data_IF_258205718966
#
_entry.id   IF_258205718966
#
_cell.length_a   1.000
_cell.length_b   1.000
_cell.length_c   1.000
_cell.angle_alpha   90.00
_cell.angle_beta   90.00
_cell.angle_gamma   90.00
#
_symmetry.space_group_name_H-M   'P 1'
#
loop_
_entity.id
_entity.type
_entity.pdbx_description
1 polymer ?
#
# COMPACT_ATOMS: atom_id res chain seq x y z
N UNK A 1 2.55 12.33 -1.17
CA UNK A 1 2.53 13.09 0.50
C UNK A 1 1.67 13.54 1.38
N UNK A 2 0.75 14.27 0.58
CA UNK A 2 -0.68 14.55 1.67
C UNK A 2 -1.26 13.63 1.81
N UNK A 3 -1.67 12.51 1.25
CA UNK A 3 -2.31 11.31 2.20
C UNK A 3 -1.68 10.50 3.10
N UNK A 4 -0.09 10.66 2.80
CA UNK A 4 0.58 10.11 3.96
C UNK A 4 0.81 10.81 5.75
N UNK A 5 0.64 12.59 5.12
CA UNK A 5 0.76 13.22 6.21
C UNK A 5 -0.59 12.98 7.05
N UNK A 6 -1.57 13.04 6.17
CA UNK A 6 -2.73 13.09 6.61
C UNK A 6 -3.36 11.37 7.18
N UNK A 7 -2.75 10.29 6.89
CA UNK A 7 -2.62 9.32 7.76
C UNK A 7 -1.95 8.99 8.42
N UNK A 8 -0.71 9.58 8.97
CA UNK A 8 0.25 9.68 10.15
C UNK A 8 -0.61 10.61 11.26
N UNK A 9 -1.37 12.26 10.58
CA UNK A 9 -1.70 12.95 12.00
C UNK A 9 -2.95 12.40 12.50
N UNK A 10 -3.97 11.98 10.98
CA UNK A 10 -5.00 12.03 11.16
C UNK A 10 -5.53 10.53 11.85
N UNK A 11 -5.17 9.21 11.24
CA UNK A 11 -5.71 8.03 11.56
C UNK A 11 -4.40 7.26 12.58
N UNK A 12 -3.62 8.04 12.94
CA UNK A 12 -2.22 7.61 13.95
C UNK A 12 -1.52 6.29 13.23
N UNK A 13 -1.79 6.45 11.71
CA UNK A 13 -0.55 5.70 11.13
C UNK A 13 0.92 5.77 11.43
N UNK A 14 1.49 4.55 11.74
CA UNK A 14 3.07 4.67 12.19
C UNK A 14 3.58 5.49 11.95
N UNK A 15 4.06 6.54 12.89
CA UNK A 15 5.04 7.53 12.01
C UNK A 15 6.58 6.90 11.44
N UNK A 16 7.26 5.77 12.13
CA UNK A 16 8.47 5.20 11.61
C UNK A 16 8.13 4.68 10.41
N UNK A 17 7.02 4.21 9.46
CA UNK A 17 6.63 4.21 8.47
C UNK A 17 6.58 5.21 7.44
N UNK A 18 6.19 6.77 7.56
CA UNK A 18 6.24 7.63 6.71
C UNK A 18 4.87 7.43 5.96
N UNK A 19 3.83 6.58 6.57
CA UNK A 19 2.35 6.87 6.10
C UNK A 19 2.01 5.67 5.11
N UNK A 20 1.51 5.61 4.70
CA UNK A 20 0.87 4.23 3.81
C UNK A 20 1.58 4.01 2.54
N UNK A 21 1.46 4.88 1.49
CA UNK A 21 2.24 4.67 0.37
C UNK A 21 3.79 4.83 0.47
N UNK A 22 4.43 5.70 1.68
CA UNK A 22 5.37 5.61 2.19
C UNK A 22 5.98 4.04 2.29
N UNK A 23 4.83 3.10 3.11
CA UNK A 23 5.11 1.87 3.28
C UNK A 23 4.93 1.11 1.91
N UNK A 24 4.40 1.04 0.98
CA UNK A 24 4.73 0.31 -0.11
C UNK A 24 5.72 0.37 -0.73
N UNK A 25 5.92 1.49 -0.72
CA UNK A 25 7.25 1.61 -1.74
C UNK A 25 8.92 1.02 -0.88
N UNK A 26 8.89 0.96 0.94
CA UNK A 26 9.28 0.06 1.46
C UNK A 26 9.36 -1.27 2.12
N UNK A 27 7.67 -1.94 1.96
CA UNK A 27 7.39 -2.99 2.06
C UNK A 27 7.38 -3.68 0.57
N UNK A 28 7.28 -2.95 -0.50
CA UNK A 28 7.39 -4.02 -1.78
C UNK A 28 5.89 -4.12 -2.24
N UNK A 29 6.00 -3.16 -3.14
CA UNK A 29 4.16 -3.72 -3.54
C UNK A 29 4.36 -4.84 -4.11
N UNK A 30 4.63 -6.03 -4.93
CA UNK A 30 3.94 -7.09 -5.16
C UNK A 30 3.75 -8.23 -3.80
N UNK A 31 4.79 -7.54 -2.66
CA UNK A 31 5.03 -8.29 -1.24
C UNK A 31 3.25 -8.00 -0.52
N UNK A 32 2.97 -6.61 -1.21
CA UNK A 32 1.62 -6.35 -0.46
C UNK A 32 0.50 -6.83 -1.52
N UNK A 33 0.62 -6.62 -2.60
CA UNK A 33 -0.46 -7.62 -3.77
C UNK A 33 -0.32 -8.64 -3.01
N UNK A 34 0.19 -9.99 -2.92
CA UNK A 34 0.40 -11.39 -2.14
C UNK A 34 -0.23 -11.35 -1.07
N UNK A 35 -0.51 -10.56 0.06
CA UNK A 35 -0.85 -10.37 0.96
C UNK A 35 -2.19 -10.14 0.89
N UNK A 36 -2.57 -8.79 0.28
CA UNK A 36 -3.80 -8.91 -0.31
C UNK A 36 -4.59 -9.77 -1.10
N UNK A 37 -4.23 -10.16 -1.76
CA UNK A 37 -5.02 -11.77 -2.65
C UNK A 37 -5.18 -12.73 -1.80
N UNK A 38 -4.15 -12.65 -0.81
CA UNK A 38 -4.60 -14.23 0.40
C UNK A 38 -5.70 -13.88 0.93
N UNK A 39 -5.76 -11.94 1.57
CA UNK A 39 -6.92 -12.22 2.57
C UNK A 39 -7.89 -12.04 1.89
N UNK A 40 -8.02 -11.59 0.63
CA UNK A 40 -9.40 -12.09 -0.33
C UNK A 40 -9.53 -13.22 -0.63
N UNK A 41 -8.55 -13.96 -0.24
CA UNK A 41 -8.95 -15.51 -0.28
C UNK A 41 -9.81 -16.20 0.99
N UNK A 42 -9.49 -15.68 1.96
CA UNK A 42 -9.47 -15.78 3.39
C UNK A 42 -11.03 -15.08 3.79
N UNK A 43 -11.54 -14.18 3.18
CA UNK A 43 -12.07 -13.17 3.47
C UNK A 43 -13.35 -12.49 2.69
N UNK A 44 -14.27 -11.96 2.78
CA UNK A 44 -15.31 -11.14 1.79
C UNK A 44 -14.19 -10.22 0.92
N UNK A 45 -13.85 -10.94 -0.44
CA UNK A 45 -12.90 -10.77 -1.56
C UNK A 45 -13.19 -8.92 -1.62
N UNK A 46 -14.19 -8.47 -2.02
CA UNK A 46 -14.12 -6.82 -1.89
C UNK A 46 -13.40 -5.75 -1.35
N UNK A 47 -13.30 -6.13 -0.33
CA UNK A 47 -12.19 -5.44 1.10
C UNK A 47 -11.01 -5.67 0.40
N UNK A 48 -10.78 -6.50 0.25
CA UNK A 48 -8.84 -7.31 -0.04
C UNK A 48 -8.54 -6.86 -1.25
N UNK A 49 -9.48 -6.57 -2.43
CA UNK A 49 -8.88 -6.54 -3.67
C UNK A 49 -7.84 -5.89 -4.08
N UNK A 50 -7.10 -5.91 -4.58
CA UNK A 50 -5.58 -5.10 -4.50
C UNK A 50 -6.13 -3.97 -5.72
N UNK A 51 -5.99 -2.84 -4.92
CA UNK A 51 -6.31 -1.37 -6.71
C UNK A 51 -5.59 -1.09 -7.62
N UNK A 52 -5.86 -0.87 -8.42
CA UNK A 52 -5.15 -0.97 -9.90
C UNK A 52 -3.94 -0.13 -9.98
N UNK A 53 -3.84 0.90 -8.99
CA UNK A 53 -2.87 1.46 -8.88
C UNK A 53 -1.57 0.69 -8.55
N UNK A 54 -2.07 -0.01 -7.58
CA UNK A 54 -0.57 -0.82 -6.65
C UNK A 54 -0.25 -2.05 -7.24
N UNK A 55 -1.11 -2.33 -8.34
CA UNK A 55 -0.97 -3.64 -9.71
C UNK A 55 0.24 -2.98 -10.28
N UNK A 56 -0.38 -1.68 -10.57
CA UNK A 56 0.16 -0.83 -11.78
C UNK A 56 1.68 -0.83 -11.30
N UNK A 57 2.18 -0.04 -9.98
CA UNK A 57 2.82 0.20 -9.44
C UNK A 57 4.04 -1.27 -9.27
N UNK A 58 3.36 -2.13 -9.03
CA UNK A 58 4.28 -3.40 -8.95
C UNK A 58 4.46 -3.75 -10.70
N UNK A 59 4.00 -4.33 -11.21
CA UNK A 59 4.30 -4.46 -12.79
C UNK A 59 5.25 -3.61 -13.04
N UNK A 60 5.09 -2.39 -13.05
CA UNK A 60 6.12 -1.16 -13.23
C UNK A 60 7.26 -1.57 -12.56
N UNK A 61 7.59 -2.03 -11.40
CA UNK A 61 8.53 -1.72 -10.38
C UNK A 61 9.16 -0.52 -10.34
N UNK A 62 7.24 0.46 -10.09
CA UNK A 62 7.85 1.84 -9.78
C UNK A 62 7.60 2.12 -8.54
N UNK A 63 8.15 3.28 -7.81
CA UNK A 63 8.17 4.04 -6.53
C UNK A 63 6.95 4.92 -6.27
N UNK A 64 6.12 5.33 -5.23
CA UNK A 64 4.79 5.80 -5.30
C UNK A 64 5.82 7.46 -4.61
N UNK A 65 6.39 7.14 -4.33
CA UNK A 65 7.56 8.33 -4.06
C UNK A 65 8.79 8.23 -4.92
N UNK A 66 8.56 9.10 -6.06
CA UNK A 66 9.92 9.64 -6.92
C UNK A 66 10.94 9.73 -5.69
N UNK A 67 12.33 9.46 -5.83
CA UNK A 67 13.77 9.93 -5.33
C UNK A 67 13.75 11.33 -5.87
#
# INVERSE_FOLDING_TARGET
SDGDTASVFGVGFPPFWGGPFRFVDMYGADKLIGNMLRYAEAYPSEQFKPAQIIQDHAKRNTKFYPE
#
